data_IF_098365268757
#
_entry.id   IF_098365268757
#
_cell.length_a   1.000
_cell.length_b   1.000
_cell.length_c   1.000
_cell.angle_alpha   90.00
_cell.angle_beta   90.00
_cell.angle_gamma   90.00
#
_symmetry.space_group_name_H-M   'P 1'
#
loop_
_entity.id
_entity.type
_entity.pdbx_description
1 polymer ?
#
# COMPACT_ATOMS: atom_id res chain seq x y z
N UNK A 1 -10.27 15.69 -30.50
CA UNK A 1 -8.99 14.71 -30.03
C UNK A 1 -9.27 15.17 -28.15
N UNK A 2 -9.86 13.52 -27.72
CA UNK A 2 -9.63 13.59 -26.48
C UNK A 2 -8.23 13.31 -26.05
N UNK A 3 -8.27 14.40 -24.74
CA UNK A 3 -7.10 13.86 -24.31
C UNK A 3 -6.94 13.00 -23.26
N UNK A 4 -5.80 12.39 -23.66
CA UNK A 4 -5.28 10.76 -23.00
C UNK A 4 -5.00 11.07 -21.47
N UNK A 5 -5.20 11.51 -20.49
CA UNK A 5 -5.45 11.53 -19.31
C UNK A 5 -4.71 10.12 -18.49
N UNK A 6 -3.57 9.98 -19.02
CA UNK A 6 -2.89 8.94 -18.19
C UNK A 6 -3.10 9.18 -16.74
N UNK A 7 -4.02 8.25 -15.89
CA UNK A 7 -4.35 8.26 -14.55
C UNK A 7 -3.20 7.92 -14.18
N UNK A 8 -2.11 8.83 -13.58
CA UNK A 8 -0.89 8.89 -13.03
C UNK A 8 -1.41 8.63 -11.31
N UNK A 9 -0.95 7.81 -11.00
CA UNK A 9 -0.70 7.69 -9.13
C UNK A 9 0.37 8.07 -9.02
N UNK A 10 0.10 8.91 -7.64
CA UNK A 10 1.24 9.59 -6.92
C UNK A 10 2.35 9.28 -6.98
N UNK A 11 3.34 10.25 -7.44
CA UNK A 11 4.63 10.06 -7.24
C UNK A 11 5.12 9.99 -5.25
N UNK A 12 6.12 8.57 -5.25
CA UNK A 12 6.55 8.21 -3.93
C UNK A 12 7.11 9.70 -2.92
N UNK A 13 6.54 10.05 -2.04
CA UNK A 13 6.98 10.83 -1.11
C UNK A 13 8.95 10.34 -0.67
N UNK A 14 8.75 11.42 -0.30
CA UNK A 14 10.43 11.16 -0.01
C UNK A 14 10.71 10.09 1.16
N UNK A 15 9.67 9.67 2.15
CA UNK A 15 9.80 9.25 2.84
C UNK A 15 9.43 7.57 2.35
N UNK A 16 8.71 7.47 1.92
CA UNK A 16 8.65 6.27 0.70
C UNK A 16 9.28 5.77 0.36
N UNK A 17 10.00 6.67 -0.79
CA UNK A 17 11.38 6.02 -1.18
C UNK A 17 12.46 5.35 -0.19
N UNK A 18 12.95 6.63 1.21
CA UNK A 18 13.68 6.19 1.83
C UNK A 18 13.37 4.82 2.76
N UNK A 19 11.84 4.64 3.04
CA UNK A 19 11.48 3.36 3.87
C UNK A 19 11.58 2.28 2.58
N UNK A 20 11.06 2.48 1.66
CA UNK A 20 11.44 1.14 0.35
C UNK A 20 12.50 0.90 -0.02
N UNK A 21 13.59 1.83 0.02
CA UNK A 21 14.83 1.69 -0.08
C UNK A 21 15.60 0.73 0.73
N UNK A 22 15.21 0.89 1.92
CA UNK A 22 15.73 -0.02 3.07
C UNK A 22 15.00 -1.25 3.08
N UNK A 23 13.81 -1.23 3.09
CA UNK A 23 13.29 -2.51 2.72
C UNK A 23 13.46 -3.44 1.62
N UNK A 24 13.99 -2.94 0.42
CA UNK A 24 14.50 -3.41 -0.86
C UNK A 24 15.93 -4.02 -0.84
N UNK A 25 16.36 -3.49 0.53
CA UNK A 25 17.81 -3.69 1.08
C UNK A 25 18.01 -4.86 1.51
N UNK A 26 17.14 -4.96 3.18
CA UNK A 26 16.42 -5.96 3.71
C UNK A 26 15.94 -7.24 3.59
N UNK A 27 15.04 -6.99 2.42
CA UNK A 27 14.71 -8.79 1.99
C UNK A 27 14.64 -8.92 0.14
N UNK A 28 15.96 -8.07 -0.37
CA UNK A 28 16.43 -8.44 -1.63
C UNK A 28 15.56 -8.19 -2.50
N UNK A 29 14.80 -7.53 -2.62
CA UNK A 29 13.27 -7.41 -3.38
C UNK A 29 13.11 -6.08 -4.06
N UNK A 30 12.08 -6.33 -5.11
CA UNK A 30 11.39 -4.39 -5.22
C UNK A 30 10.15 -4.23 -4.99
N UNK A 31 9.97 -3.30 -4.59
CA UNK A 31 8.53 -2.85 -4.08
C UNK A 31 8.24 -2.08 -5.16
N UNK A 32 6.35 -1.87 -4.88
CA UNK A 32 5.60 -1.33 -5.80
C UNK A 32 4.65 -0.88 -5.00
N UNK A 33 4.25 0.63 -4.88
CA UNK A 33 2.72 1.00 -4.09
C UNK A 33 1.75 1.51 -5.24
N UNK A 34 0.86 1.52 -4.76
CA UNK A 34 -0.62 1.99 -5.51
C UNK A 34 -1.69 2.11 -4.48
N UNK A 35 -2.58 3.33 -4.81
CA UNK A 35 -3.55 4.09 -4.12
C UNK A 35 -4.61 3.47 -4.52
N UNK A 36 -5.61 3.00 -3.93
CA UNK A 36 -6.81 2.85 -4.44
C UNK A 36 -7.57 4.11 -3.87
N UNK A 37 -8.50 4.59 -4.65
CA UNK A 37 -9.23 5.69 -4.14
C UNK A 37 -10.47 5.55 -4.55
N UNK A 38 -11.83 5.43 -3.40
CA UNK A 38 -12.67 5.46 -3.26
C UNK A 38 -14.07 6.75 -3.86
N UNK A 39 -14.96 7.01 -4.17
CA UNK A 39 -15.90 8.24 -4.53
C UNK A 39 -16.73 7.92 -3.38
N UNK A 40 -17.79 9.65 -3.42
CA UNK A 40 -18.10 9.29 -2.45
C UNK A 40 -19.42 8.09 -3.03
N UNK A 41 -19.50 7.18 -3.71
CA UNK A 41 -20.34 6.20 -4.07
C UNK A 41 -19.66 5.16 -3.68
N UNK A 42 -18.70 4.83 -3.61
CA UNK A 42 -17.83 3.63 -2.86
C UNK A 42 -17.32 3.33 -4.27
N UNK A 43 -17.51 3.99 -5.51
CA UNK A 43 -16.55 3.28 -7.00
C UNK A 43 -14.96 3.62 -6.73
N UNK A 44 -13.93 2.60 -6.77
CA UNK A 44 -12.56 2.87 -7.06
C UNK A 44 -12.83 3.56 -8.57
N UNK A 45 -11.90 4.75 -8.25
CA UNK A 45 -11.57 5.75 -9.07
C UNK A 45 -10.18 6.04 -8.90
N UNK A 46 -9.71 5.81 -10.20
CA UNK A 46 -7.62 6.28 -10.28
C UNK A 46 -7.70 7.48 -11.07
N UNK A 47 -8.89 8.32 -10.19
CA UNK A 47 -8.72 9.58 -11.12
C UNK A 47 -8.76 10.85 -10.18
N UNK A 48 -8.45 10.46 -8.89
CA UNK A 48 -8.33 12.06 -7.52
C UNK A 48 -6.91 12.34 -7.66
N UNK A 49 -7.13 13.73 -8.03
CA UNK A 49 -6.14 14.42 -7.72
C UNK A 49 -5.07 14.35 -6.35
N UNK A 50 -6.15 14.00 -5.28
CA UNK A 50 -6.10 14.40 -3.73
C UNK A 50 -6.20 12.81 -3.61
N UNK A 51 -5.18 11.97 -3.42
CA UNK A 51 -5.48 10.84 -3.39
C UNK A 51 -5.57 10.26 -1.35
N UNK A 52 -4.62 11.53 -0.92
CA UNK A 52 -5.13 11.51 1.04
C UNK A 52 -6.31 12.01 0.83
N UNK A 53 -6.70 13.33 0.66
CA UNK A 53 -8.22 13.80 0.96
C UNK A 53 -9.53 13.29 1.09
N UNK A 54 -9.36 11.95 0.60
CA UNK A 54 -10.74 11.09 0.09
C UNK A 54 -10.48 9.74 0.95
N UNK A 55 -11.65 8.67 0.92
CA UNK A 55 -11.29 7.42 1.46
C UNK A 55 -10.22 6.71 0.57
N UNK A 56 -9.55 6.00 1.13
CA UNK A 56 -8.28 5.56 -0.11
C UNK A 56 -7.88 4.01 0.56
N UNK A 57 -7.37 3.19 0.19
CA UNK A 57 -6.39 2.11 0.66
C UNK A 57 -5.25 2.16 0.14
N UNK A 58 -4.21 1.95 0.56
CA UNK A 58 -3.11 2.10 0.48
C UNK A 58 -2.25 0.45 0.27
N UNK A 59 -1.72 0.22 -1.30
CA UNK A 59 -1.72 -1.24 -1.92
C UNK A 59 0.15 -1.16 -1.80
N UNK A 60 0.80 -2.05 -1.29
CA UNK A 60 2.53 -2.34 -1.11
C UNK A 60 2.51 -3.87 -1.65
N UNK A 61 2.79 -4.01 -3.03
CA UNK A 61 3.68 -4.77 -3.12
C UNK A 61 5.02 -5.08 -3.28
N UNK A 62 5.24 -6.97 -2.58
CA UNK A 62 6.77 -6.98 -2.47
C UNK A 62 7.16 -7.91 -3.57
N UNK A 63 7.78 -8.19 -4.35
CA UNK A 63 8.33 -8.91 -5.15
C UNK A 63 9.55 -9.54 -4.37
N UNK A 64 9.24 -10.97 -3.43
CA UNK A 64 10.05 -11.04 -2.74
C UNK A 64 10.82 -12.38 -3.73
N UNK A 65 12.09 -12.65 -3.90
CA UNK A 65 12.65 -14.22 -4.29
C UNK A 65 11.69 -15.34 -3.85
N UNK A 66 12.44 -16.62 -4.91
CA UNK A 66 11.45 -17.67 -4.04
C UNK A 66 12.44 -18.08 -2.82
N UNK A 67 11.58 -18.72 -2.18
CA UNK A 67 11.47 -19.30 -0.80
C UNK A 67 11.98 -18.59 0.29
N UNK A 68 11.42 -16.90 -0.13
CA UNK A 68 11.61 -15.85 1.07
C UNK A 68 10.32 -15.76 1.24
N UNK A 69 10.38 -15.30 2.88
CA UNK A 69 9.24 -15.25 3.15
C UNK A 69 9.39 -14.11 4.65
N UNK A 70 8.56 -13.22 4.60
CA UNK A 70 8.18 -11.83 5.70
C UNK A 70 7.65 -12.75 6.66
N UNK A 71 7.80 -13.03 7.93
CA UNK A 71 7.16 -12.85 8.95
C UNK A 71 5.68 -11.87 9.50
N UNK A 72 4.85 -12.51 10.12
CA UNK A 72 3.56 -11.60 9.67
C UNK A 72 3.34 -10.38 11.08
N UNK A 73 4.09 -11.05 11.89
CA UNK A 73 4.95 -9.70 12.71
C UNK A 73 5.50 -8.79 12.21
N UNK A 74 6.08 -8.89 11.09
CA UNK A 74 7.46 -8.18 10.47
C UNK A 74 6.50 -7.67 9.57
N UNK A 75 5.42 -8.03 9.05
CA UNK A 75 4.23 -7.54 7.77
C UNK A 75 3.49 -6.68 8.52
N UNK A 76 2.80 -6.61 10.02
CA UNK A 76 2.31 -6.14 10.48
C UNK A 76 3.41 -4.27 11.03
N UNK A 77 4.85 -4.75 11.34
CA UNK A 77 5.22 -3.88 11.91
C UNK A 77 5.45 -2.92 10.41
N UNK A 78 5.41 -3.54 8.82
CA UNK A 78 6.01 -2.41 8.06
C UNK A 78 4.15 -1.91 7.87
N UNK A 79 3.27 -2.35 7.77
CA UNK A 79 1.79 -1.79 8.42
C UNK A 79 1.57 -0.47 8.71
N UNK A 80 2.11 -0.86 10.08
CA UNK A 80 2.05 0.13 11.07
C UNK A 80 2.88 1.26 11.00
N UNK A 81 4.39 0.62 10.54
CA UNK A 81 5.32 2.09 10.24
C UNK A 81 4.63 3.19 8.91
N UNK A 82 3.47 2.62 7.99
CA UNK A 82 3.19 3.11 6.73
C UNK A 82 2.05 3.67 7.08
N UNK A 83 1.10 3.52 8.12
CA UNK A 83 -0.07 4.22 8.73
C UNK A 83 0.80 5.39 9.45
N UNK A 84 1.41 4.97 10.20
CA UNK A 84 1.69 5.94 11.65
C UNK A 84 2.83 7.23 11.03
N UNK A 85 3.95 6.80 10.60
CA UNK A 85 4.79 7.16 9.94
C UNK A 85 4.61 8.34 8.47
N UNK A 86 4.41 7.32 7.79
CA UNK A 86 4.16 7.78 6.09
C UNK A 86 3.45 8.52 5.96
N UNK A 87 1.95 7.92 6.26
CA UNK A 87 0.55 7.96 5.87
C UNK A 87 0.45 9.37 7.27
N UNK A 88 1.08 9.04 8.30
CA UNK A 88 0.43 10.83 9.28
C UNK A 88 -0.70 10.31 10.03
N UNK A 89 -1.24 9.01 10.07
CA UNK A 89 -2.11 8.56 10.34
C UNK A 89 -3.45 9.40 10.15
N UNK A 90 -3.39 9.17 8.58
CA UNK A 90 -4.75 9.80 8.10
C UNK A 90 -5.93 9.61 8.16
N UNK A 91 -6.73 10.18 8.44
CA UNK A 91 -8.63 9.56 8.84
C UNK A 91 -8.96 9.10 7.94
N UNK A 92 -8.50 9.44 6.61
CA UNK A 92 -9.11 9.03 5.18
C UNK A 92 -8.55 7.67 4.82
N UNK A 93 -7.66 7.01 5.23
CA UNK A 93 -7.08 5.81 5.40
C UNK A 93 -8.04 4.40 5.77
N UNK A 94 -8.53 3.32 4.57
CA UNK A 94 -9.11 2.21 5.72
C UNK A 94 -8.15 1.39 5.61
N UNK A 95 -7.83 0.90 5.02
CA UNK A 95 -6.79 -0.46 4.86
C UNK A 95 -5.50 0.11 3.92
N UNK A 96 -4.55 -1.03 4.48
CA UNK A 96 -3.12 -1.24 3.91
C UNK A 96 -2.99 -2.56 3.49
N UNK A 97 -2.77 -2.21 2.37
CA UNK A 97 -2.87 -3.98 1.65
C UNK A 97 -1.65 -4.80 1.25
N UNK A 98 -1.03 -5.73 1.35
CA UNK A 98 0.61 -6.03 1.42
C UNK A 98 0.34 -7.19 0.61
N UNK A 99 0.65 -7.06 -0.39
CA UNK A 99 0.71 -8.49 -1.52
C UNK A 99 2.31 -8.96 -1.14
N UNK A 100 2.41 -10.24 -1.25
CA UNK A 100 3.70 -10.94 -1.74
C UNK A 100 3.62 -11.48 -2.94
N UNK A 101 4.80 -10.89 -3.49
CA UNK A 101 4.45 -11.51 -5.04
C UNK A 101 3.33 -11.29 -6.01
N UNK A 102 2.76 -10.07 -6.08
CA UNK A 102 1.61 -9.68 -6.53
C UNK A 102 0.13 -10.57 -6.67
N UNK A 103 0.50 -11.92 -6.62
CA UNK A 103 -0.45 -13.10 -6.92
C UNK A 103 -0.40 -14.13 -5.52
N UNK A 104 -0.07 -13.87 -4.59
CA UNK A 104 0.09 -15.18 -4.14
C UNK A 104 -0.03 -15.06 -2.63
N UNK A 105 0.38 -14.23 -2.05
CA UNK A 105 -0.09 -13.68 -0.74
C UNK A 105 -0.48 -12.58 -0.25
N UNK A 106 -2.28 -12.38 0.18
CA UNK A 106 -2.11 -10.58 0.35
C UNK A 106 -2.67 -10.78 1.95
N UNK A 107 -1.98 -9.09 2.35
CA UNK A 107 -2.22 -9.31 4.21
C UNK A 107 -3.19 -8.18 4.31
N UNK A 108 -4.39 -7.90 4.60
CA UNK A 108 -4.96 -6.64 4.54
C UNK A 108 -4.75 -6.29 6.49
N UNK A 109 -4.80 -4.78 6.25
CA UNK A 109 -4.41 -4.34 7.70
C UNK A 109 -5.33 -3.33 7.46
N UNK A 110 -6.42 -3.62 8.67
CA UNK A 110 -7.72 -2.84 8.68
C UNK A 110 -7.43 -1.20 9.80
N UNK A 111 -7.38 -0.03 9.40
CA UNK A 111 -6.23 1.06 9.70
C UNK A 111 -7.03 1.42 11.29
N UNK A 112 -8.43 0.90 10.93
CA UNK A 112 -9.41 1.79 12.12
C UNK A 112 -9.71 0.78 13.31
N UNK A 113 -9.19 -0.88 13.02
CA UNK A 113 -9.17 -1.83 13.89
C UNK A 113 -7.80 -1.93 14.47
N UNK A 114 -6.44 -1.46 13.31
CA UNK A 114 -5.39 -2.15 14.14
C UNK A 114 -5.22 -3.36 14.21
N UNK A 115 -5.95 -3.73 12.81
CA UNK A 115 -5.46 -5.42 13.31
C UNK A 115 -5.02 -6.05 11.94
N UNK A 116 -4.30 -6.84 11.72
CA UNK A 116 -4.00 -7.41 10.61
C UNK A 116 -4.91 -8.86 9.86
N UNK A 117 -4.77 -8.93 8.89
CA UNK A 117 -5.92 -10.39 8.18
C UNK A 117 -5.09 -10.61 7.23
N UNK A 118 -4.69 -11.98 7.99
CA UNK A 118 -4.16 -12.61 6.45
C UNK A 118 -5.16 -13.05 5.37
N UNK A 119 -5.53 -13.52 4.05
CA UNK A 119 -5.69 -13.88 3.05
C UNK A 119 -5.09 -14.72 2.31
N UNK A 120 -5.60 -16.38 2.19
CA UNK A 120 -4.74 -17.17 1.61
C UNK A 120 -5.94 -17.41 0.81
N UNK A 121 -5.50 -17.23 -0.77
CA UNK A 121 -6.52 -18.22 -1.70
C UNK A 121 -6.13 -19.36 -1.44
#
# INVERSE_FOLDING_TARGET
MQPSQTNQQPQLSLQEQSYFKDLEKTYGSKLKRFYHNYTKKGTDTLEEKNYDKVPFEYSLSIDLPPNTNIKDDSIFSIAEHIKNSILQKNKNLKKIIIYKNYDTYEYAYDANKNTLIKKQD
#
